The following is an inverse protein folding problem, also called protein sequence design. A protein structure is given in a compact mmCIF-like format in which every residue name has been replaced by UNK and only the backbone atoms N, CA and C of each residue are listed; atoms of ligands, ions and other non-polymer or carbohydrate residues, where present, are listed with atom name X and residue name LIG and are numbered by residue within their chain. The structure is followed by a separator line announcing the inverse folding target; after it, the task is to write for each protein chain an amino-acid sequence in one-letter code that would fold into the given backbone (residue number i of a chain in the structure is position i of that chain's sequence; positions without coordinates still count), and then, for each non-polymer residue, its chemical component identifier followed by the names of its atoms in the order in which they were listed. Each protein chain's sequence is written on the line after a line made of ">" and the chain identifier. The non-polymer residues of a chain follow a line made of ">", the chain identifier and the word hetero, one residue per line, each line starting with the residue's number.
data_IF_006927019652
#
_entry.id   IF_006927019652
#
_cell.length_a   1.000
_cell.length_b   1.000
_cell.length_c   1.000
_cell.angle_alpha   90.00
_cell.angle_beta   90.00
_cell.angle_gamma   90.00
#
_symmetry.space_group_name_H-M   'P 1'
#
loop_
_entity.id
_entity.type
_entity.pdbx_description
1 polymer ?
#
# COMPACT_ATOMS: atom_id res chain seq x y z
N UNK A 1 -24.14 -41.65 17.68
CA UNK A 1 -23.23 -40.48 16.58
C UNK A 1 -23.98 -39.33 16.04
N UNK A 2 -23.72 -37.99 16.38
CA UNK A 2 -23.91 -37.08 16.22
C UNK A 2 -22.67 -36.69 14.95
N UNK A 3 -23.56 -36.46 13.98
CA UNK A 3 -22.91 -35.73 12.46
C UNK A 3 -22.84 -34.32 12.78
N UNK A 4 -21.10 -34.22 13.07
CA UNK A 4 -20.75 -32.78 12.71
C UNK A 4 -20.73 -32.23 11.25
N UNK A 5 -22.18 -31.21 11.17
CA UNK A 5 -21.77 -30.75 10.31
C UNK A 5 -21.07 -29.66 9.61
N UNK A 6 -19.73 -30.15 9.33
CA UNK A 6 -18.96 -28.86 8.27
C UNK A 6 -19.60 -28.08 7.63
N UNK A 7 -19.97 -26.82 8.08
CA UNK A 7 -20.11 -25.64 7.16
C UNK A 7 -19.07 -25.17 6.61
N UNK A 8 -19.12 -26.19 4.92
CA UNK A 8 -17.79 -24.80 4.46
C UNK A 8 -18.18 -23.42 3.82
N UNK A 9 -17.28 -22.75 4.51
CA UNK A 9 -17.74 -21.27 4.45
C UNK A 9 -17.64 -21.28 2.68
N UNK A 10 -18.30 -20.71 1.87
CA UNK A 10 -17.65 -20.15 0.74
C UNK A 10 -16.59 -19.35 0.66
N UNK A 11 -15.58 -19.91 -0.92
CA UNK A 11 -14.02 -18.84 -0.86
C UNK A 11 -14.99 -17.27 -0.87
N UNK A 12 -14.23 -16.65 -0.19
CA UNK A 12 -14.50 -15.17 -0.13
C UNK A 12 -13.99 -14.65 -1.24
N UNK A 13 -14.48 -13.69 -1.66
CA UNK A 13 -14.00 -13.12 -3.16
C UNK A 13 -12.69 -12.37 -3.26
N UNK A 14 -12.43 -12.69 -4.30
CA UNK A 14 -10.64 -12.00 -4.08
C UNK A 14 -10.60 -10.40 -4.28
N UNK A 15 -10.37 -9.63 -3.85
CA UNK A 15 -10.11 -8.14 -3.51
C UNK A 15 -9.77 -7.82 -5.42
N UNK A 16 -10.48 -6.91 -5.44
CA UNK A 16 -10.42 -6.30 -6.68
C UNK A 16 -9.92 -4.62 -6.44
N UNK A 17 -9.27 -4.19 -8.10
CA UNK A 17 -9.11 -2.81 -7.94
C UNK A 17 -9.97 -1.53 -8.42
N UNK A 18 -10.53 -0.76 -7.98
CA UNK A 18 -11.87 0.04 -8.09
C UNK A 18 -10.88 1.25 -7.86
N UNK A 19 -11.08 2.10 -9.02
CA UNK A 19 -11.02 3.71 -9.62
C UNK A 19 -12.44 4.45 -9.69
N UNK A 20 -12.51 5.49 -8.85
CA UNK A 20 -13.63 6.80 -8.95
C UNK A 20 -13.31 7.97 -8.87
N UNK A 21 -13.74 8.75 -9.46
CA UNK A 21 -13.83 10.37 -9.15
C UNK A 21 -13.43 10.74 -7.72
N UNK A 22 -13.02 11.92 -7.79
CA UNK A 22 -12.63 12.51 -6.58
C UNK A 22 -12.73 13.83 -6.54
N UNK A 23 -13.36 14.21 -5.66
CA UNK A 23 -13.68 15.78 -5.39
C UNK A 23 -13.65 16.22 -4.07
N UNK A 24 -12.92 16.83 -3.45
CA UNK A 24 -13.06 17.41 -2.24
C UNK A 24 -13.59 18.57 -2.62
N UNK A 25 -14.53 19.05 -1.37
CA UNK A 25 -15.37 20.12 -1.42
C UNK A 25 -16.30 20.60 0.32
N UNK A 26 -15.64 21.66 0.96
CA UNK A 26 -16.81 22.47 1.89
C UNK A 26 -16.06 20.73 3.17
N UNK A 27 -14.82 20.49 3.24
CA UNK A 27 -14.69 19.28 4.34
C UNK A 27 -15.31 17.97 3.55
N UNK A 28 -16.25 17.48 2.96
CA UNK A 28 -16.85 16.64 2.22
C UNK A 28 -15.81 16.12 1.02
N UNK A 29 -16.21 14.72 0.48
CA UNK A 29 -15.65 14.41 -0.61
C UNK A 29 -16.63 14.01 -1.38
N UNK A 30 -17.06 13.60 -2.63
CA UNK A 30 -17.85 13.36 -3.59
C UNK A 30 -17.19 12.69 -4.35
N UNK A 31 -17.67 11.42 -4.33
CA UNK A 31 -17.04 9.65 -5.23
C UNK A 31 -17.96 10.04 -6.60
N UNK A 32 -17.35 9.29 -7.42
CA UNK A 32 -18.25 8.57 -8.25
C UNK A 32 -18.77 7.56 -8.74
N UNK A 33 -19.48 6.81 -9.44
CA UNK A 33 -19.69 5.88 -9.41
C UNK A 33 -18.06 4.90 -9.88
N UNK A 34 -17.77 3.86 -8.82
CA UNK A 34 -16.59 2.93 -8.90
C UNK A 34 -16.49 2.44 -9.92
N UNK A 35 -15.58 2.37 -10.87
CA UNK A 35 -15.13 1.30 -12.09
C UNK A 35 -14.22 0.00 -11.94
N UNK A 36 -14.39 -1.12 -11.80
CA UNK A 36 -13.50 -2.05 -11.54
C UNK A 36 -12.22 -2.21 -12.55
N UNK A 37 -11.10 -1.97 -12.27
CA UNK A 37 -10.07 -2.31 -13.37
C UNK A 37 -9.70 -3.49 -13.45
N UNK A 38 -9.20 -4.27 -12.16
CA UNK A 38 -8.52 -5.64 -12.27
C UNK A 38 -9.58 -6.62 -13.28
N UNK A 39 -10.71 -6.89 -12.50
CA UNK A 39 -11.65 -7.85 -12.80
C UNK A 39 -10.88 -9.12 -12.76
N UNK A 40 -11.19 -9.76 -11.96
CA UNK A 40 -9.75 -10.86 -12.26
C UNK A 40 -10.20 -11.80 -11.23
N UNK A 41 -10.45 -13.03 -11.14
CA UNK A 41 -10.82 -14.03 -10.29
C UNK A 41 -9.68 -14.27 -8.96
N UNK A 42 -8.61 -13.74 -9.26
CA UNK A 42 -7.27 -14.03 -8.24
C UNK A 42 -7.20 -12.40 -7.40
N UNK A 43 -5.93 -12.30 -6.92
CA UNK A 43 -5.66 -11.62 -6.21
C UNK A 43 -5.53 -10.31 -6.67
N UNK A 44 -5.73 -8.82 -6.30
CA UNK A 44 -5.56 -7.70 -7.23
C UNK A 44 -5.58 -7.00 -5.70
N UNK A 45 -4.14 -6.26 -5.58
CA UNK A 45 -3.64 -5.58 -4.38
C UNK A 45 -2.92 -3.74 -4.72
N UNK A 46 -2.83 -3.24 -3.69
CA UNK A 46 -1.62 -2.44 -3.80
C UNK A 46 -1.16 -1.42 -5.18
N UNK A 47 -2.62 -0.62 -5.25
CA UNK A 47 -2.62 0.50 -6.75
C UNK A 47 -1.92 1.67 -6.27
N UNK A 48 -1.12 2.14 -7.10
CA UNK A 48 -0.46 2.99 -7.32
C UNK A 48 -0.38 3.95 -8.40
N UNK A 49 -0.79 5.53 -8.34
CA UNK A 49 -0.91 6.05 -9.49
C UNK A 49 0.52 6.16 -10.48
N UNK A 50 0.76 5.94 -11.43
CA UNK A 50 2.07 6.79 -12.08
C UNK A 50 1.95 8.60 -12.58
N UNK A 51 3.53 9.14 -11.70
CA UNK A 51 3.41 10.32 -11.81
C UNK A 51 2.48 11.27 -12.93
N UNK A 52 2.22 11.18 -13.93
CA UNK A 52 1.37 11.48 -14.84
C UNK A 52 -0.25 11.71 -14.36
N UNK A 53 -0.30 10.88 -13.80
CA UNK A 53 -1.93 10.11 -13.36
C UNK A 53 -2.77 9.26 -14.54
N UNK A 54 -1.85 8.77 -15.41
CA UNK A 54 -2.82 8.05 -16.52
C UNK A 54 -2.59 6.91 -16.24
N UNK A 55 -2.13 6.41 -15.36
CA UNK A 55 -2.37 4.86 -14.99
C UNK A 55 -2.39 4.41 -13.37
N UNK A 56 -2.68 3.16 -13.44
CA UNK A 56 -2.89 2.39 -12.24
C UNK A 56 -1.85 1.21 -12.38
N UNK A 57 -0.69 1.24 -11.61
CA UNK A 57 0.15 0.07 -11.36
C UNK A 57 -0.50 -0.65 -10.38
N UNK A 58 -0.51 -2.29 -10.26
CA UNK A 58 -1.35 -2.74 -9.10
C UNK A 58 -0.13 -4.59 -9.20
N UNK A 59 -0.53 -5.07 -7.80
CA UNK A 59 0.11 -6.38 -8.32
C UNK A 59 -1.05 -7.31 -8.10
N UNK A 60 -0.68 -7.83 -9.22
CA UNK A 60 -2.14 -9.24 -9.89
C UNK A 60 -1.57 -10.17 -10.06
N UNK A 61 -2.76 -12.10 -9.23
CA UNK A 61 -2.49 -13.08 -9.21
C UNK A 61 -3.71 -13.46 -10.72
N UNK A 62 -2.53 -13.97 -12.23
CA UNK A 62 -3.59 -13.76 -13.15
C UNK A 62 -3.18 -14.99 -13.91
N UNK A 63 -3.91 -15.44 -14.31
CA UNK A 63 -3.61 -17.01 -15.32
C UNK A 63 -3.26 -18.05 -14.81
N UNK A 64 -2.63 -18.91 -15.00
CA UNK A 64 -2.15 -20.43 -14.80
C UNK A 64 -1.50 -20.55 -13.65
N UNK A 65 -0.53 -19.53 -13.31
CA UNK A 65 0.32 -19.39 -12.25
C UNK A 65 -0.45 -19.72 -10.44
N UNK A 66 0.17 -20.26 -10.35
CA UNK A 66 0.08 -21.25 -9.11
C UNK A 66 0.79 -20.85 -7.70
N UNK A 67 0.20 -20.58 -6.39
CA UNK A 67 1.63 -19.96 -5.28
C UNK A 67 2.42 -21.28 -5.17
N UNK A 68 3.61 -21.13 -5.01
CA UNK A 68 4.50 -21.78 -4.79
C UNK A 68 4.14 -22.97 -3.35
N UNK A 69 3.51 -24.51 -3.21
CA UNK A 69 3.17 -24.52 -2.20
C UNK A 69 4.47 -24.91 -0.94
N UNK A 70 5.85 -24.99 -1.35
CA UNK A 70 7.17 -24.65 -0.38
C UNK A 70 7.42 -23.39 0.06
N UNK A 71 6.76 -22.36 -0.34
CA UNK A 71 6.90 -20.96 0.17
C UNK A 71 5.63 -20.01 -0.18
N UNK A 72 4.75 -20.12 0.64
CA UNK A 72 3.26 -19.19 0.92
C UNK A 72 3.34 -17.86 0.45
N UNK A 73 4.87 -17.52 0.33
CA UNK A 73 5.16 -15.70 0.40
C UNK A 73 4.87 -15.63 -1.22
N UNK A 74 5.60 -16.96 -1.67
CA UNK A 74 5.59 -16.92 -3.80
C UNK A 74 3.66 -17.19 -4.49
N UNK A 75 3.03 -16.22 -4.26
CA UNK A 75 1.99 -16.11 -4.67
C UNK A 75 2.10 -16.42 -6.71
N UNK A 76 2.86 -16.12 -7.53
CA UNK A 76 2.67 -16.13 -8.84
C UNK A 76 2.32 -14.64 -9.56
N UNK A 77 2.66 -13.62 -8.69
CA UNK A 77 1.96 -12.39 -8.40
C UNK A 77 3.39 -11.54 -9.50
N UNK A 78 2.23 -10.51 -10.35
CA UNK A 78 3.17 -9.71 -11.28
C UNK A 78 2.25 -8.57 -10.93
N UNK A 79 3.46 -7.39 -11.73
CA UNK A 79 2.83 -6.14 -11.46
C UNK A 79 1.82 -6.12 -12.86
N UNK A 80 1.03 -5.20 -12.70
CA UNK A 80 0.02 -4.77 -14.30
C UNK A 80 -0.42 -3.10 -14.18
N UNK A 81 -0.45 -2.91 -15.31
CA UNK A 81 -0.29 -1.59 -15.46
C UNK A 81 -2.02 -1.49 -16.30
N UNK A 82 -2.70 -0.67 -15.91
CA UNK A 82 -4.29 -0.31 -16.68
C UNK A 82 -4.04 0.87 -16.87
N UNK A 83 -4.35 1.60 -18.36
CA UNK A 83 -4.09 3.05 -18.89
C UNK A 83 -5.73 3.56 -18.78
N UNK A 84 -5.97 4.15 -17.98
CA UNK A 84 -7.16 4.84 -17.47
C UNK A 84 -7.85 5.63 -18.74
N UNK A 85 -7.19 5.97 -20.22
CA UNK A 85 -8.14 6.62 -20.90
C UNK A 85 -8.42 5.56 -22.33
N UNK A 86 -7.62 4.86 -22.58
CA UNK A 86 -7.98 3.10 -23.68
C UNK A 86 -8.66 2.30 -22.90
N UNK A 87 -8.46 1.75 -20.95
CA UNK A 87 -9.22 1.27 -20.55
C UNK A 87 -8.28 0.05 -20.85
N UNK A 88 -7.10 -0.28 -21.18
CA UNK A 88 -6.44 -1.39 -21.34
C UNK A 88 -5.33 -1.99 -20.46
N UNK A 89 -5.18 -3.20 -19.98
CA UNK A 89 -4.31 -4.25 -19.03
C UNK A 89 -3.44 -4.42 -19.80
N UNK A 90 -2.28 -4.11 -18.60
CA UNK A 90 -0.71 -4.68 -19.64
C UNK A 90 0.02 -5.30 -18.53
N UNK A 91 0.46 -6.05 -18.55
CA UNK A 91 1.56 -7.05 -17.47
C UNK A 91 2.77 -6.06 -17.68
N UNK A 92 3.72 -5.96 -16.86
CA UNK A 92 4.85 -5.11 -16.92
C UNK A 92 5.89 -5.52 -16.21
N UNK A 93 5.80 -6.52 -15.13
CA UNK A 93 6.12 -7.45 -14.82
C UNK A 93 6.01 -9.22 -14.96
N UNK A 94 7.16 -10.54 -15.42
CA UNK A 94 6.36 -11.60 -15.81
C UNK A 94 8.20 -12.23 -15.73
N UNK A 95 8.57 -12.72 -13.81
CA UNK A 95 9.61 -13.51 -13.48
C UNK A 95 8.92 -14.37 -13.15
N UNK A 96 9.76 -15.61 -12.58
CA UNK A 96 9.12 -16.55 -11.64
C UNK A 96 9.02 -16.40 -10.26
N UNK A 97 9.19 -15.17 -10.12
CA UNK A 97 9.57 -14.84 -8.40
C UNK A 97 7.77 -14.00 -8.23
N UNK A 98 8.22 -13.68 -6.86
CA UNK A 98 6.43 -12.90 -6.72
C UNK A 98 6.67 -11.42 -6.62
N UNK A 99 6.41 -10.55 -7.42
CA UNK A 99 6.20 -8.90 -7.08
C UNK A 99 5.04 -8.32 -6.34
N UNK A 100 5.52 -7.29 -5.71
CA UNK A 100 4.33 -6.26 -4.94
C UNK A 100 4.41 -5.10 -4.77
N UNK A 101 3.63 -4.12 -4.56
CA UNK A 101 3.55 -2.63 -4.33
C UNK A 101 4.73 -1.75 -5.05
N UNK A 102 4.06 -1.75 -6.59
CA UNK A 102 4.73 -1.35 -7.19
C UNK A 102 4.70 -0.02 -6.84
N UNK A 103 5.96 0.58 -7.28
CA UNK A 103 5.97 2.52 -7.30
C UNK A 103 6.49 2.92 -8.56
N UNK A 104 5.94 3.42 -9.46
CA UNK A 104 6.63 4.37 -10.86
C UNK A 104 7.68 5.58 -10.51
N UNK A 105 8.97 5.46 -10.52
CA UNK A 105 10.26 6.21 -9.73
C UNK A 105 10.16 7.33 -10.77
N UNK A 106 9.20 7.66 -11.67
CA UNK A 106 9.31 8.48 -12.84
C UNK A 106 9.90 8.80 -13.88
N UNK A 107 11.39 7.83 -13.66
CA UNK A 107 12.84 7.94 -14.34
C UNK A 107 12.67 6.69 -15.86
N UNK A 108 11.38 6.60 -15.56
CA UNK A 108 11.74 4.85 -16.68
C UNK A 108 11.34 3.34 -15.72
N UNK A 109 11.31 3.34 -14.75
CA UNK A 109 11.58 2.32 -13.60
C UNK A 109 10.62 2.17 -12.58
N UNK A 110 10.08 0.82 -12.53
CA UNK A 110 9.24 1.01 -11.21
C UNK A 110 10.18 0.20 -10.20
N UNK A 111 9.51 0.38 -8.89
CA UNK A 111 10.23 0.01 -7.42
C UNK A 111 9.11 -0.79 -7.33
N UNK A 112 9.41 -2.39 -6.93
CA UNK A 112 8.76 -3.40 -6.62
C UNK A 112 9.33 -4.08 -4.95
N UNK A 113 8.23 -4.34 -4.67
CA UNK A 113 9.07 -5.75 -3.02
C UNK A 113 8.62 -7.26 -4.24
N UNK A 114 10.04 -7.85 -4.48
CA UNK A 114 10.48 -9.19 -5.05
C UNK A 114 10.80 -10.11 -3.88
N UNK A 115 9.51 -11.12 -3.50
CA UNK A 115 9.74 -11.99 -3.20
C UNK A 115 10.50 -13.26 -3.81
N UNK A 116 12.05 -13.08 -3.43
CA UNK A 116 12.72 -14.10 -4.42
C UNK A 116 12.62 -15.66 -3.98
N UNK A 117 13.02 -16.42 -4.87
CA UNK A 117 12.84 -17.78 -4.57
C UNK A 117 13.15 -18.77 -2.88
N UNK A 118 14.21 -18.37 -2.01
CA UNK A 118 14.27 -18.82 -1.01
C UNK A 118 13.69 -17.73 0.59
N UNK A 119 12.25 -17.08 -0.31
CA UNK A 119 11.46 -15.80 0.49
C UNK A 119 12.17 -14.79 1.01
N UNK A 120 13.31 -14.47 0.46
CA UNK A 120 13.92 -13.34 0.76
C UNK A 120 13.36 -12.06 0.20
N UNK A 121 12.93 -10.87 0.93
CA UNK A 121 11.81 -9.87 0.54
C UNK A 121 13.06 -8.76 0.13
N UNK A 122 13.01 -8.04 -1.14
CA UNK A 122 14.07 -7.02 -1.31
C UNK A 122 13.62 -6.02 -1.85
N UNK A 123 13.72 -4.92 -2.12
CA UNK A 123 13.47 -4.15 -2.99
C UNK A 123 14.22 -4.04 -3.93
N UNK A 124 14.05 -4.27 -5.18
CA UNK A 124 13.76 -4.22 -6.92
C UNK A 124 13.53 -3.13 -7.83
N UNK A 125 14.27 -3.04 -8.76
CA UNK A 125 14.08 -1.23 -9.96
C UNK A 125 13.92 -2.56 -11.20
N UNK A 126 13.00 -2.09 -11.77
CA UNK A 126 12.56 -2.91 -13.04
C UNK A 126 12.61 -1.50 -13.67
N UNK A 127 13.33 -2.09 -15.23
CA UNK A 127 13.04 -1.08 -16.02
C UNK A 127 11.37 -1.28 -17.18
N UNK A 128 10.97 -0.17 -17.40
CA UNK A 128 9.41 -0.28 -17.68
C UNK A 128 9.57 -0.33 -19.24
N UNK A 129 10.74 -0.20 -19.86
CA UNK A 129 11.27 -0.43 -21.20
C UNK A 129 11.52 -2.02 -21.49
N UNK A 130 11.63 -2.64 -20.62
CA UNK A 130 12.26 -4.00 -20.63
C UNK A 130 13.78 -3.60 -20.32
N UNK A 131 14.25 -5.43 -19.62
CA UNK A 131 15.64 -5.12 -19.20
C UNK A 131 15.46 -6.06 -18.14
N UNK A 132 17.15 -6.12 -17.73
CA UNK A 132 17.39 -7.00 -16.26
C UNK A 132 17.17 -6.01 -15.02
N UNK A 133 15.98 -6.13 -13.89
CA UNK A 133 16.29 -5.79 -12.77
C UNK A 133 17.23 -5.82 -11.89
N UNK A 134 17.56 -5.27 -11.29
CA UNK A 134 18.23 -4.81 -10.43
C UNK A 134 17.95 -4.61 -8.80
N UNK A 135 18.28 -5.44 -7.50
CA UNK A 135 18.57 -5.13 -6.74
C UNK A 135 18.73 -3.39 -6.00
N UNK A 136 17.85 -3.42 -5.09
CA UNK A 136 18.51 -1.41 -5.33
C UNK A 136 18.97 -1.29 -3.49
N UNK A 137 19.00 -2.17 -2.34
CA UNK A 137 19.52 -2.42 -0.96
C UNK A 137 19.88 -3.96 -0.57
N UNK A 138 20.61 -4.25 -1.50
CA UNK A 138 21.04 -5.65 -1.53
C UNK A 138 21.24 -6.35 0.21
N UNK A 139 21.73 -5.52 1.22
CA UNK A 139 21.96 -5.87 2.21
C UNK A 139 20.65 -6.07 3.27
N UNK A 140 19.78 -5.40 2.89
CA UNK A 140 17.97 -4.97 3.56
C UNK A 140 17.14 -6.05 3.08
N UNK A 141 17.03 -7.40 3.91
CA UNK A 141 15.75 -8.42 3.82
C UNK A 141 14.64 -7.60 4.25
N UNK A 142 13.98 -8.90 3.88
CA UNK A 142 12.18 -8.84 4.60
C UNK A 142 11.58 -7.42 4.37
N UNK A 143 12.18 -6.53 3.52
CA UNK A 143 11.44 -5.32 3.15
C UNK A 143 9.95 -5.86 2.82
N UNK A 144 8.85 -5.36 3.39
CA UNK A 144 7.60 -5.56 3.04
C UNK A 144 6.82 -3.98 2.07
N UNK A 145 7.39 -3.12 2.19
CA UNK A 145 6.92 -2.10 2.21
C UNK A 145 8.00 -1.06 1.79
N UNK A 146 7.88 -0.15 0.75
CA UNK A 146 8.73 1.02 0.77
C UNK A 146 7.73 2.59 0.28
N UNK A 147 8.45 3.55 0.72
CA UNK A 147 7.79 4.60 0.67
C UNK A 147 9.18 6.11 -0.44
N UNK A 148 9.80 6.55 -1.19
CA UNK A 148 10.55 7.19 -1.52
C UNK A 148 10.72 8.41 -1.30
N UNK A 149 11.31 8.48 0.35
CA UNK A 149 11.43 10.08 0.14
C UNK A 149 12.03 11.41 -0.59
N UNK A 150 13.42 10.66 -0.99
CA UNK A 150 13.64 11.66 -2.40
C UNK A 150 14.37 10.38 -3.04
N UNK A 151 15.20 10.85 -4.40
CA UNK A 151 15.64 9.68 -5.20
C UNK A 151 16.90 9.15 -4.12
N UNK A 152 17.48 9.46 -3.44
CA UNK A 152 18.34 8.66 -2.80
C UNK A 152 18.25 8.18 -1.39
N UNK A 153 16.81 8.44 -0.99
CA UNK A 153 16.42 7.83 0.27
C UNK A 153 15.24 7.55 0.50
N UNK A 154 14.76 6.57 0.92
CA UNK A 154 13.75 5.03 1.19
C UNK A 154 13.44 5.19 2.81
N UNK A 155 12.40 5.18 3.24
CA UNK A 155 11.14 4.70 4.39
C UNK A 155 11.43 3.13 4.07
N UNK A 156 10.91 2.43 4.85
CA UNK A 156 10.94 0.95 4.72
C UNK A 156 10.27 0.36 5.60
N UNK A 157 9.41 -0.59 5.73
CA UNK A 157 8.31 -1.22 6.68
C UNK A 157 9.37 -2.47 6.26
N UNK A 158 10.27 -3.02 7.37
CA UNK A 158 10.73 -4.18 7.63
C UNK A 158 10.06 -5.10 8.66
N UNK A 159 9.53 -6.09 8.12
CA UNK A 159 9.07 -7.17 8.73
C UNK A 159 9.80 -8.26 9.84
N UNK A 160 9.74 -8.00 10.58
CA UNK A 160 10.37 -9.07 11.90
C UNK A 160 10.87 -10.11 11.46
N UNK A 161 11.98 -10.68 12.13
CA UNK A 161 12.97 -11.81 12.09
C UNK A 161 11.68 -12.93 11.31
N UNK A 162 11.84 -14.25 10.33
CA UNK A 162 10.70 -15.30 10.33
C UNK A 162 10.69 -15.81 11.41
N UNK A 163 9.65 -16.00 11.84
CA UNK A 163 9.28 -17.71 12.81
C UNK A 163 9.48 -16.66 14.15
N UNK A 164 9.75 -15.56 14.60
CA UNK A 164 9.94 -14.92 15.60
C UNK A 164 8.18 -13.79 15.41
N UNK A 165 8.36 -13.37 16.99
CA UNK A 165 6.81 -12.36 16.77
C UNK A 165 7.68 -10.86 17.33
N UNK A 166 8.98 -10.81 16.74
CA UNK A 166 9.46 -9.19 16.58
C UNK A 166 8.87 -8.19 15.96
N UNK A 167 8.33 -7.08 16.65
CA UNK A 167 7.46 -6.33 15.28
C UNK A 167 8.36 -5.91 14.45
N UNK A 168 7.32 -5.43 13.67
CA UNK A 168 7.99 -4.91 11.91
C UNK A 168 8.66 -3.34 12.30
N UNK A 169 9.70 -2.60 11.19
CA UNK A 169 10.08 -1.89 11.97
C UNK A 169 10.00 -0.87 10.91
N UNK A 170 10.19 0.53 11.16
CA UNK A 170 10.52 1.59 10.03
C UNK A 170 11.74 1.75 10.49
N UNK A 171 12.67 1.99 8.82
CA UNK A 171 13.97 1.86 8.78
C UNK A 171 14.23 3.06 7.77
N UNK A 172 15.27 4.31 7.61
CA UNK A 172 15.57 5.05 7.10
C UNK A 172 16.59 4.60 6.18
N UNK A 173 16.85 4.02 4.59
CA UNK A 173 17.81 4.05 4.18
C UNK A 173 18.29 5.08 3.16
N UNK A 174 19.16 4.59 2.86
CA UNK A 174 20.51 5.52 1.49
C UNK A 174 20.50 4.63 0.71
N UNK A 175 20.02 5.01 -0.63
CA UNK A 175 20.73 4.13 -1.79
C UNK A 175 21.98 4.25 -1.99
N UNK A 176 22.69 5.35 -1.59
CA UNK A 176 23.90 5.16 -2.35
C UNK A 176 25.04 4.51 -1.25
N UNK A 177 24.83 4.20 0.03
CA UNK A 177 25.65 3.50 0.75
C UNK A 177 25.17 1.96 1.41
N UNK A 178 23.87 2.08 0.86
CA UNK A 178 23.18 -0.14 0.94
C UNK A 178 22.67 0.32 2.47
N UNK A 179 22.69 1.18 3.09
CA UNK A 179 22.40 0.97 4.44
C UNK A 179 21.23 1.49 4.99
N UNK A 180 20.58 1.18 6.09
CA UNK A 180 19.45 1.54 6.79
C UNK A 180 19.58 1.24 8.08
N UNK A 181 18.53 2.46 8.61
CA UNK A 181 18.69 2.51 10.25
C UNK A 181 17.61 2.65 10.56
N UNK A 182 16.85 1.97 12.03
CA UNK A 182 15.66 1.43 12.87
C UNK A 182 15.55 2.77 13.38
N UNK A 183 14.21 3.44 12.89
CA UNK A 183 13.76 4.89 13.12
C UNK A 183 12.73 4.37 14.27
N UNK A 184 11.96 3.36 14.04
CA UNK A 184 10.89 3.40 14.84
C UNK A 184 10.40 1.72 14.64
N UNK A 185 9.59 1.17 15.81
CA UNK A 185 9.41 -0.29 16.22
C UNK A 185 7.91 -0.26 16.63
N UNK A 186 7.38 -1.63 15.84
CA UNK A 186 5.41 -1.98 16.12
C UNK A 186 5.02 -0.35 15.31
N UNK A 187 5.47 -0.66 14.08
CA UNK A 187 5.05 0.27 12.94
C UNK A 187 4.00 -0.73 12.24
N UNK A 188 3.06 0.02 11.54
CA UNK A 188 1.85 -0.38 10.38
C UNK A 188 2.55 -0.34 9.19
N UNK A 189 2.16 -0.78 8.24
CA UNK A 189 2.40 -1.13 6.60
C UNK A 189 2.63 -0.11 5.77
N UNK A 190 1.12 0.98 5.84
CA UNK A 190 1.18 2.13 5.44
C UNK A 190 2.35 3.30 5.77
N UNK A 191 3.08 2.92 5.05
CA UNK A 191 4.44 4.41 4.76
C UNK A 191 4.35 5.09 3.53
N UNK A 192 4.38 6.40 3.90
CA UNK A 192 3.63 7.06 2.57
C UNK A 192 4.60 8.79 2.26
N UNK A 193 5.15 9.23 1.47
CA UNK A 193 5.49 10.45 1.45
C UNK A 193 4.74 11.65 1.41
N UNK A 194 4.33 12.32 2.49
CA UNK A 194 3.63 13.90 2.74
C UNK A 194 3.47 14.74 1.66
N UNK A 195 2.61 15.12 0.71
CA UNK A 195 3.08 16.26 -0.31
C UNK A 195 3.91 17.67 0.37
N UNK A 196 4.51 18.18 -0.08
CA UNK A 196 5.79 19.30 0.77
C UNK A 196 5.94 18.67 2.18
N UNK A 197 6.42 17.31 2.60
CA UNK A 197 6.57 16.85 4.21
C UNK A 197 7.34 15.87 3.91
N UNK A 198 7.50 15.67 5.03
CA UNK A 198 8.16 14.28 5.77
C UNK A 198 7.43 12.59 4.97
N UNK A 199 7.73 11.77 5.58
CA UNK A 199 7.31 10.06 5.69
C UNK A 199 6.20 10.15 6.98
N UNK A 200 4.77 9.83 6.06
CA UNK A 200 4.03 9.71 7.08
C UNK A 200 3.88 7.81 7.68
N UNK A 201 3.33 7.46 8.42
CA UNK A 201 3.58 6.03 8.75
C UNK A 201 2.90 5.81 10.07
N UNK A 202 2.10 4.47 10.26
CA UNK A 202 1.36 4.25 11.73
C UNK A 202 2.16 3.70 12.42
N UNK A 203 1.74 4.23 13.35
CA UNK A 203 2.76 3.30 14.66
C UNK A 203 1.73 2.96 15.62
N UNK A 204 2.17 1.75 16.10
CA UNK A 204 0.78 0.88 17.16
C UNK A 204 1.48 0.60 18.35
N UNK A 205 1.24 1.35 19.54
CA UNK A 205 1.16 1.10 20.74
C UNK A 205 0.46 0.32 21.59
N UNK A 206 1.01 -0.63 22.62
CA UNK A 206 0.49 -1.10 23.58
C UNK A 206 -0.19 0.50 24.49
N UNK A 207 -1.27 0.40 25.01
CA UNK A 207 -1.81 1.81 26.00
C UNK A 207 -2.79 0.45 27.40
N UNK A 208 -2.43 0.43 28.23
CA UNK A 208 -2.82 -0.28 29.00
C UNK A 208 -3.94 -1.72 29.07
N UNK A 209 -2.87 -2.42 27.84
CA UNK A 209 -3.58 -3.44 27.26
C UNK A 209 -4.64 -3.17 25.93
N UNK A 210 -4.34 -2.50 25.70
CA UNK A 210 -5.00 -2.31 24.27
C UNK A 210 -4.19 -1.34 23.02
N UNK A 211 -4.07 -2.30 22.27
CA UNK A 211 -3.99 -1.68 20.73
C UNK A 211 -4.17 -0.09 20.64
N UNK A 212 -3.50 0.93 20.60
CA UNK A 212 -3.99 2.07 20.11
C UNK A 212 -2.68 2.65 18.77
N UNK A 213 -3.08 2.98 17.52
CA UNK A 213 -2.47 3.35 16.38
C UNK A 213 -2.42 5.20 16.48
N UNK A 214 -1.21 5.60 16.03
CA UNK A 214 -1.04 7.26 15.69
C UNK A 214 -0.38 6.87 14.46
N UNK A 215 -1.41 7.92 13.41
CA UNK A 215 -0.28 8.62 12.28
C UNK A 215 1.08 9.72 12.58
N UNK A 216 2.02 9.18 12.50
CA UNK A 216 2.97 9.68 12.79
C UNK A 216 3.36 10.43 11.50
N UNK A 217 4.79 11.38 11.24
CA UNK A 217 5.35 11.86 10.64
C UNK A 217 6.95 11.85 10.79
N UNK A 218 7.84 10.95 10.20
CA UNK A 218 9.30 10.83 10.08
C UNK A 218 9.71 12.23 9.06
N UNK A 219 10.58 13.39 9.84
CA UNK A 219 11.54 14.03 8.72
C UNK A 219 12.80 13.03 8.44
N UNK A 220 12.81 12.80 6.91
CA UNK A 220 14.08 12.28 7.16
C UNK A 220 15.83 12.91 7.24
N UNK A 221 15.51 14.43 6.82
CA UNK A 221 16.52 14.50 7.18
C UNK A 221 17.39 14.73 8.57
N UNK A 222 16.53 14.86 9.28
CA UNK A 222 16.44 15.38 10.87
C UNK A 222 16.18 14.14 12.07
N UNK A 223 15.71 13.01 11.44
CA UNK A 223 15.34 12.09 11.44
C UNK A 223 14.11 12.21 12.83
N UNK A 224 13.55 13.24 12.85
CA UNK A 224 12.57 13.37 13.99
C UNK A 224 11.37 12.64 13.48
N UNK A 225 10.94 12.48 14.41
CA UNK A 225 9.65 12.26 14.76
C UNK A 225 9.02 12.26 15.40
N UNK A 226 6.88 12.84 14.37
CA UNK A 226 6.36 13.79 15.45
C UNK A 226 4.89 13.25 15.08
N UNK A 227 4.53 13.70 16.15
CA UNK A 227 2.64 12.76 16.45
C UNK A 227 1.94 13.79 15.53
N UNK A 228 1.39 13.52 14.30
CA UNK A 228 0.17 14.04 13.59
C UNK A 228 -1.66 13.66 14.04
N UNK A 229 -1.66 12.48 13.91
CA UNK A 229 -3.26 12.34 14.78
C UNK A 229 -3.69 10.56 15.17
N UNK A 230 -4.39 11.10 16.29
CA UNK A 230 -4.14 9.16 16.60
C UNK A 230 -5.60 8.92 15.62
N UNK A 231 -5.43 7.58 15.14
CA UNK A 231 -6.15 6.50 14.59
C UNK A 231 -8.15 6.50 14.66
N UNK A 232 -8.73 6.43 14.40
CA UNK A 232 -10.20 6.34 14.60
C UNK A 232 -10.11 4.97 15.62
N UNK A 233 -10.91 4.94 16.55
CA UNK A 233 -11.48 3.94 17.77
C UNK A 233 -11.46 2.79 17.07
N UNK A 234 -10.61 2.00 18.01
CA UNK A 234 -10.51 0.48 17.05
C UNK A 234 -10.01 0.22 15.68
N UNK A 235 -9.51 1.59 15.12
CA UNK A 235 -8.61 1.00 13.71
C UNK A 235 -6.77 0.96 14.24
N UNK A 236 -6.77 0.18 14.24
CA UNK A 236 -5.21 -0.70 14.68
C UNK A 236 -4.25 -0.87 13.11
N UNK A 237 -5.06 -1.15 12.11
CA UNK A 237 -4.42 -1.40 11.02
C UNK A 237 -4.99 -0.23 9.85
N UNK A 238 -4.56 0.78 9.41
CA UNK A 238 -4.72 1.95 8.89
C UNK A 238 -3.95 1.54 7.40
N UNK A 239 -4.21 2.03 6.45
CA UNK A 239 -4.10 1.85 4.75
C UNK A 239 -4.58 3.24 4.53
N UNK A 240 -4.06 4.25 4.75
CA UNK A 240 -3.84 5.54 4.32
C UNK A 240 -3.10 6.17 2.88
N UNK A 241 -4.27 7.53 2.19
CA UNK A 241 -3.61 8.16 1.10
C UNK A 241 -3.48 9.66 1.46
N UNK A 242 -2.58 10.29 0.71
CA UNK A 242 -2.14 11.80 0.80
C UNK A 242 -3.05 12.22 -0.44
N UNK A 243 -3.80 13.22 -0.31
CA UNK A 243 -4.06 14.20 -1.85
C UNK A 243 -2.99 15.31 -1.62
N UNK A 244 -2.85 15.51 -3.11
CA UNK A 244 -1.82 16.26 -3.58
C UNK A 244 -2.01 18.08 -2.60
N UNK A 245 -3.54 18.00 -2.05
CA UNK A 245 -3.13 19.09 -1.66
C UNK A 245 -3.30 19.36 0.02
N UNK A 246 -2.61 17.77 1.03
CA UNK A 246 -2.51 17.71 2.18
C UNK A 246 -3.39 17.27 2.91
N UNK A 247 -4.71 16.41 2.34
CA UNK A 247 -5.32 15.66 2.81
C UNK A 247 -5.01 14.36 3.20
N UNK A 248 -5.25 14.04 4.38
CA UNK A 248 -4.92 12.42 4.65
C UNK A 248 -6.55 11.68 4.58
N UNK A 249 -6.31 11.13 4.17
CA UNK A 249 -7.31 9.94 3.56
C UNK A 249 -6.96 8.51 5.36
N UNK A 250 -8.23 7.69 5.29
CA UNK A 250 -8.38 6.50 5.60
C UNK A 250 -9.58 6.33 5.12
N UNK A 251 -9.50 4.65 5.25
CA UNK A 251 -11.16 3.66 5.18
C UNK A 251 -11.01 3.01 6.34
N UNK A 252 -12.28 3.06 7.08
CA UNK A 252 -12.46 2.40 8.09
C UNK A 252 -13.80 1.91 8.52
N UNK A 253 -14.56 1.19 8.41
CA UNK A 253 -16.07 0.95 8.96
C UNK A 253 -17.01 1.28 7.89
N UNK A 254 -16.77 1.00 6.37
CA UNK A 254 -17.42 1.48 5.57
C UNK A 254 -17.48 3.08 5.32
N UNK A 255 -16.49 3.20 5.76
CA UNK A 255 -16.43 5.06 5.97
C UNK A 255 -15.34 5.49 5.40
N UNK A 256 -15.18 6.39 4.24
CA UNK A 256 -13.79 7.30 4.37
C UNK A 256 -13.67 8.39 5.30
N UNK A 257 -12.70 8.45 5.62
CA UNK A 257 -12.04 10.09 7.01
C UNK A 257 -11.09 10.48 6.27
N UNK A 258 -10.96 11.75 6.60
CA UNK A 258 -10.09 12.76 6.32
C UNK A 258 -9.69 13.76 7.48
N UNK A 259 -8.25 13.90 7.55
CA UNK A 259 -7.82 15.08 8.23
C UNK A 259 -6.32 15.62 7.67
N UNK A 260 -6.40 16.94 7.85
CA UNK A 260 -5.31 18.29 7.63
C UNK A 260 -4.78 18.57 8.62
N UNK A 261 -3.51 19.25 8.84
CA UNK A 261 -3.16 19.79 9.87
C UNK A 261 -3.89 20.80 10.66
N UNK A 262 -3.64 20.67 11.62
CA UNK A 262 -4.62 21.56 12.65
C UNK A 262 -5.99 21.15 12.96
N UNK A 263 -6.56 20.08 12.18
CA UNK A 263 -7.54 19.05 12.65
C UNK A 263 -7.32 18.30 14.21
N UNK A 264 -8.28 18.14 14.88
CA UNK A 264 -7.91 17.60 16.09
C UNK A 264 -8.15 15.78 15.80
N UNK A 265 -8.54 15.39 14.86
CA UNK A 265 -9.17 14.48 14.75
C UNK A 265 -9.43 13.99 13.12
N UNK A 266 -10.02 12.57 12.92
CA UNK A 266 -10.60 12.33 11.32
C UNK A 266 -12.03 12.73 11.98
N UNK A 267 -12.22 13.02 10.28
CA UNK A 267 -13.71 13.48 10.21
C UNK A 267 -14.18 12.68 9.03
N UNK A 268 -15.77 12.06 9.32
CA UNK A 268 -15.76 11.34 8.04
C UNK A 268 -16.55 12.37 6.96
N UNK A 269 -15.64 12.39 5.68
CA UNK A 269 -15.75 12.73 4.33
C UNK A 269 -16.65 12.13 3.29
N UNK A 270 -16.82 10.90 3.80
CA UNK A 270 -17.99 10.32 2.47
C UNK A 270 -18.03 8.76 3.27
N UNK A 271 -19.31 8.25 2.78
CA UNK A 271 -19.17 7.05 2.95
C UNK A 271 -19.44 6.00 1.72
N UNK A 272 -18.47 5.07 2.17
CA UNK A 272 -17.94 4.09 1.30
C UNK A 272 -19.37 2.45 1.05
N UNK A 273 -19.99 2.36 2.34
CA UNK A 273 -21.28 1.65 2.20
C UNK A 273 -22.26 1.86 0.89
N UNK A 274 -22.31 3.39 0.98
CA UNK A 274 -23.49 3.76 0.32
C UNK A 274 -23.29 3.71 -1.61
N UNK A 275 -21.91 3.39 -1.46
CA UNK A 275 -21.21 3.26 -3.30
C UNK A 275 -21.03 1.85 -3.37
N UNK A 276 -21.51 0.73 -2.16
CA UNK A 276 -21.87 -0.57 -2.39
C UNK A 276 -20.48 -1.15 -2.73
N UNK A 277 -19.18 -0.40 -1.63
CA UNK A 277 -17.98 -0.52 -1.23
C UNK A 277 -17.68 -1.34 -0.01
N UNK A 278 -17.08 -2.33 -0.23
CA UNK A 278 -16.98 -3.39 1.11
C UNK A 278 -15.45 -3.64 1.19
N UNK A 279 -15.44 -3.98 2.67
CA UNK A 279 -13.81 -4.35 3.06
C UNK A 279 -12.94 -3.51 2.37
N UNK A 280 -12.82 -2.19 2.11
CA UNK A 280 -11.95 -1.06 1.80
C UNK A 280 -10.96 -1.49 2.26
N UNK A 281 -9.98 -1.73 1.72
CA UNK A 281 -8.33 -1.92 2.32
C UNK A 281 -7.53 -0.94 1.01
N UNK A 282 -6.45 -0.31 1.42
CA UNK A 282 -5.32 0.44 0.28
C UNK A 282 -6.24 1.76 -0.31
N UNK A 283 -5.60 2.60 -0.32
CA UNK A 283 -6.50 3.46 -1.13
C UNK A 283 -4.81 4.38 -1.67
N UNK A 284 -5.25 4.96 -2.92
CA UNK A 284 -4.18 5.84 -3.91
C UNK A 284 -5.09 6.89 -4.16
N UNK A 285 -4.24 8.18 -4.09
CA UNK A 285 -5.22 9.36 -5.00
C UNK A 285 -4.42 9.72 -6.27
N UNK A 286 -5.06 9.92 -7.10
CA UNK A 286 -4.04 10.88 -8.11
C UNK A 286 -3.05 11.77 -7.71
N UNK A 287 -2.24 11.89 -9.00
CA UNK A 287 -1.52 13.24 -8.69
C UNK A 287 -2.19 14.55 -9.18
N UNK A 288 -3.52 14.43 -9.64
CA UNK A 288 -3.75 15.71 -10.16
C UNK A 288 -4.92 15.66 -8.84
N UNK A 289 -5.15 14.59 -8.12
CA UNK A 289 -6.36 14.76 -6.75
C UNK A 289 -7.68 14.69 -7.08
N UNK A 290 -7.99 14.17 -8.24
CA UNK A 290 -9.14 13.80 -9.37
C UNK A 290 -10.08 12.83 -9.16
N UNK A 291 -9.14 11.68 -8.38
CA UNK A 291 -9.68 10.11 -8.86
C UNK A 291 -8.76 9.21 -7.57
N UNK A 292 -9.65 8.52 -7.10
CA UNK A 292 -9.21 7.32 -5.87
C UNK A 292 -9.32 6.18 -6.27
N UNK A 293 -8.05 5.27 -6.53
CA UNK A 293 -7.96 3.90 -6.45
C UNK A 293 -8.42 3.62 -4.90
N UNK A 294 -8.79 2.22 -4.55
CA UNK A 294 -8.83 1.68 -3.85
C UNK A 294 -9.21 0.16 -3.77
N UNK A 295 -9.01 -0.71 -3.00
CA UNK A 295 -9.33 -2.25 -2.98
C UNK A 295 -10.21 -2.41 -1.85
N UNK A 296 -11.40 -3.27 -3.30
CA UNK A 296 -12.30 -3.58 -1.98
C UNK A 296 -12.53 -4.99 -2.40
N UNK A 297 -13.83 -5.66 -1.80
CA UNK A 297 -14.55 -6.98 -1.74
C UNK A 297 -15.54 -6.58 -3.09
N UNK A 298 -15.64 -7.12 -4.39
CA UNK A 298 -16.89 -7.20 -5.24
C UNK A 298 -18.11 -7.67 -4.21
#
# INVERSE_FOLDING_TARGET
>A
MLAVATTTQAPQPAPEILVTSFAPAGGKVTLGKPVNISNNPGYDNQPSFTPDGKSVLFTSVRGDRKPDPANAAQTGSDIYRYDLASATLSQVTSTSESEYSPTDMGDGHISVIQVERDGTQRLWKFPLAGGAPQVILPDVRQIGYHAWADAGTLALFVLGAPGTRDPATLQLASVSTGKSEVIASGVGRSILKIPRGGISFVHVENVNGAARATVKELDPATKRVTALVPAMEGATALDLAWTPDGMLLAAHGGKLYGWRRGDPAFAVVADLDALGLRGVTRLAVSPAGDRLALVAQP
#
